data_IF_736275522465
#
_entry.id   IF_736275522465
#
_cell.length_a   1.000
_cell.length_b   1.000
_cell.length_c   1.000
_cell.angle_alpha   90.00
_cell.angle_beta   90.00
_cell.angle_gamma   90.00
#
_symmetry.space_group_name_H-M   'P 1'
#
loop_
_entity.id
_entity.type
_entity.pdbx_description
1 polymer ?
#
# COMPACT_ATOMS: atom_id res chain seq x y z
N UNK A 1 8.83 -82.85 -18.67
CA UNK A 1 8.20 -83.00 -17.89
C UNK A 1 8.50 -82.19 -16.51
N UNK A 2 7.91 -81.02 -15.87
CA UNK A 2 7.98 -79.98 -14.76
C UNK A 2 9.79 -79.86 -14.56
N UNK A 3 9.71 -78.66 -14.36
CA UNK A 3 9.59 -77.17 -13.98
C UNK A 3 9.86 -77.37 -12.00
N UNK A 4 11.31 -75.83 -12.11
CA UNK A 4 11.52 -75.66 -11.31
C UNK A 4 12.99 -74.41 -11.17
N UNK A 5 12.68 -73.57 -11.52
CA UNK A 5 13.31 -72.40 -11.38
C UNK A 5 12.79 -71.21 -10.26
N UNK A 6 13.37 -71.49 -9.47
CA UNK A 6 13.17 -70.35 -8.64
C UNK A 6 14.12 -69.24 -8.90
N UNK A 7 13.70 -68.05 -9.43
CA UNK A 7 14.39 -66.91 -9.85
C UNK A 7 14.08 -65.52 -8.89
N UNK A 8 15.10 -65.95 -7.73
CA UNK A 8 14.62 -64.66 -6.80
C UNK A 8 14.99 -63.62 -7.24
N UNK A 9 13.53 -62.70 -7.79
CA UNK A 9 13.54 -61.16 -8.00
C UNK A 9 14.34 -60.04 -6.94
N UNK A 10 15.50 -60.21 -7.22
CA UNK A 10 16.28 -58.56 -5.84
C UNK A 10 15.15 -57.44 -6.43
N UNK A 11 14.02 -57.23 -5.78
CA UNK A 11 13.46 -55.82 -6.05
C UNK A 11 14.75 -54.66 -5.54
N UNK A 12 15.07 -54.13 -5.84
CA UNK A 12 15.78 -53.01 -5.79
C UNK A 12 15.13 -52.07 -5.29
N UNK A 13 14.81 -51.75 -3.83
CA UNK A 13 13.42 -50.98 -3.39
C UNK A 13 13.93 -49.69 -3.55
N UNK A 14 13.72 -48.67 -4.08
CA UNK A 14 14.13 -47.42 -4.50
C UNK A 14 13.32 -46.89 -3.08
N UNK A 15 13.97 -46.28 -2.36
CA UNK A 15 14.07 -45.56 -1.24
C UNK A 15 13.55 -44.36 -1.34
N UNK A 16 12.44 -44.13 -0.94
CA UNK A 16 11.90 -42.70 -1.03
C UNK A 16 12.70 -41.97 -0.33
N UNK A 17 13.10 -40.60 -1.48
CA UNK A 17 14.04 -39.66 -1.56
C UNK A 17 13.16 -39.01 -0.24
N UNK A 18 13.40 -38.08 1.27
CA UNK A 18 12.23 -37.88 1.90
C UNK A 18 11.93 -36.39 1.39
N UNK A 19 11.13 -36.48 0.78
CA UNK A 19 10.57 -35.11 0.41
C UNK A 19 9.78 -34.40 1.75
N UNK A 20 10.95 -33.00 2.57
CA UNK A 20 9.91 -32.59 3.41
C UNK A 20 9.08 -31.69 2.58
N UNK A 21 8.04 -31.78 3.35
CA UNK A 21 7.04 -31.19 2.96
C UNK A 21 6.98 -30.01 2.43
N UNK A 22 6.64 -29.50 1.39
CA UNK A 22 6.97 -28.43 1.41
C UNK A 22 5.73 -27.14 1.77
N UNK A 23 6.17 -26.06 2.45
CA UNK A 23 5.23 -25.26 3.09
C UNK A 23 5.34 -23.94 3.06
N UNK A 24 4.18 -23.34 3.19
CA UNK A 24 4.03 -22.03 2.50
C UNK A 24 3.49 -21.06 4.03
N UNK A 25 4.80 -19.68 4.09
CA UNK A 25 4.28 -18.53 4.91
C UNK A 25 3.02 -18.55 5.11
N UNK A 26 2.29 -18.04 5.95
CA UNK A 26 1.10 -17.60 6.21
C UNK A 26 1.62 -16.22 6.25
N UNK A 27 0.62 -15.46 5.28
CA UNK A 27 0.39 -13.71 5.17
C UNK A 27 -0.11 -13.03 6.57
N UNK A 28 -0.53 -13.21 7.63
CA UNK A 28 -0.52 -12.76 9.05
C UNK A 28 -0.25 -14.08 10.06
N UNK A 29 0.76 -13.90 10.34
CA UNK A 29 1.54 -14.51 11.71
C UNK A 29 0.66 -13.89 12.92
N UNK A 30 -0.03 -14.79 13.49
CA UNK A 30 -0.11 -14.40 14.74
C UNK A 30 -0.30 -15.61 15.88
N UNK A 31 0.22 -15.35 17.03
CA UNK A 31 0.47 -16.01 17.85
C UNK A 31 0.21 -16.31 19.40
N UNK A 32 -0.88 -17.25 19.41
CA UNK A 32 -2.07 -16.80 20.63
C UNK A 32 -0.95 -16.57 21.97
N UNK A 33 -0.01 -17.26 22.41
CA UNK A 33 0.78 -17.76 23.85
C UNK A 33 1.85 -17.09 23.99
N UNK A 34 2.28 -16.37 23.50
CA UNK A 34 3.72 -15.88 23.55
C UNK A 34 4.46 -16.51 22.68
N UNK A 35 4.21 -17.92 22.34
CA UNK A 35 5.49 -18.74 21.95
C UNK A 35 5.16 -19.11 20.46
N UNK A 36 5.82 -18.55 19.65
CA UNK A 36 5.63 -18.24 17.97
C UNK A 36 5.94 -19.55 17.72
N UNK A 37 5.21 -20.82 17.20
CA UNK A 37 5.42 -22.19 16.73
C UNK A 37 5.08 -22.28 14.89
N UNK A 38 5.52 -23.31 14.72
CA UNK A 38 5.68 -23.48 13.19
C UNK A 38 4.37 -23.39 12.50
N UNK A 39 3.46 -24.10 13.44
CA UNK A 39 1.99 -24.16 13.28
C UNK A 39 1.02 -22.67 13.02
N UNK A 40 1.51 -21.95 13.56
CA UNK A 40 1.41 -20.37 13.54
C UNK A 40 1.59 -19.55 12.29
N UNK A 41 3.30 -19.86 11.99
CA UNK A 41 3.83 -19.53 10.96
C UNK A 41 3.34 -19.77 9.71
N UNK A 42 3.22 -20.91 9.62
CA UNK A 42 3.32 -21.84 8.48
C UNK A 42 1.90 -22.55 8.17
N UNK A 43 1.39 -22.60 6.84
CA UNK A 43 0.25 -23.59 6.22
C UNK A 43 1.02 -24.79 6.19
N UNK A 44 0.18 -25.97 6.57
CA UNK A 44 1.13 -27.37 6.29
C UNK A 44 2.00 -27.96 7.02
N UNK A 45 2.18 -27.48 8.34
CA UNK A 45 3.40 -27.84 9.32
C UNK A 45 2.83 -28.85 10.01
N UNK A 46 1.83 -29.75 9.53
CA UNK A 46 1.64 -31.05 9.83
C UNK A 46 2.01 -31.57 11.76
N UNK A 47 2.71 -32.87 11.63
CA UNK A 47 3.06 -32.67 12.84
C UNK A 47 4.33 -32.30 13.59
N UNK A 48 4.32 -31.18 12.54
CA UNK A 48 5.90 -30.30 13.10
C UNK A 48 5.04 -28.93 13.52
N UNK A 49 3.11 -28.76 14.69
CA UNK A 49 3.22 -27.55 14.32
C UNK A 49 3.52 -27.26 15.59
N UNK A 50 3.46 -28.07 17.03
CA UNK A 50 3.97 -27.43 18.07
C UNK A 50 5.67 -27.18 18.29
N UNK A 51 6.12 -27.38 17.27
CA UNK A 51 7.67 -26.74 17.78
C UNK A 51 7.96 -25.28 17.79
N UNK A 52 8.16 -24.65 18.37
CA UNK A 52 8.55 -23.20 18.97
C UNK A 52 10.01 -23.06 18.43
N UNK A 53 9.81 -21.87 17.59
CA UNK A 53 10.81 -21.21 16.38
C UNK A 53 10.75 -20.16 17.26
N UNK A 54 10.75 -19.36 18.06
CA UNK A 54 10.96 -18.22 19.04
C UNK A 54 9.61 -18.10 20.00
N UNK A 55 10.45 -16.86 21.13
CA UNK A 55 9.10 -16.95 22.44
C UNK A 55 9.25 -15.00 22.04
N UNK A 56 8.21 -14.42 21.77
CA UNK A 56 7.37 -13.28 21.96
C UNK A 56 7.83 -12.62 23.24
N UNK A 57 8.27 -11.74 23.03
CA UNK A 57 9.23 -10.77 24.46
C UNK A 57 8.39 -9.03 24.14
N UNK A 58 7.08 -8.88 23.98
CA UNK A 58 6.11 -7.50 23.93
C UNK A 58 5.22 -7.72 22.65
N UNK A 59 4.76 -6.76 21.95
CA UNK A 59 3.58 -6.90 21.19
C UNK A 59 3.72 -7.49 20.31
N UNK A 60 5.05 -7.64 19.59
CA UNK A 60 5.20 -8.06 18.13
C UNK A 60 6.63 -9.16 18.40
N UNK A 61 6.80 -10.18 17.82
CA UNK A 61 8.05 -10.21 17.84
C UNK A 61 8.93 -10.54 16.15
N UNK A 62 9.96 -9.84 16.42
CA UNK A 62 10.55 -10.01 14.43
C UNK A 62 11.04 -11.08 14.56
N UNK A 63 11.21 -12.23 13.81
CA UNK A 63 12.04 -13.09 13.26
C UNK A 63 12.79 -12.94 11.50
N UNK A 64 14.02 -13.51 12.05
CA UNK A 64 14.56 -13.74 10.87
C UNK A 64 14.65 -14.68 10.12
N UNK A 65 14.31 -14.70 8.30
CA UNK A 65 13.71 -15.48 7.72
C UNK A 65 14.64 -16.77 7.48
N UNK A 66 15.99 -16.73 8.09
CA UNK A 66 17.32 -17.73 7.53
C UNK A 66 16.93 -18.44 9.13
N UNK A 67 16.53 -17.89 9.91
CA UNK A 67 16.21 -18.77 11.36
C UNK A 67 15.20 -19.57 11.10
N UNK A 68 13.87 -18.89 10.76
CA UNK A 68 12.36 -19.61 10.76
C UNK A 68 13.11 -21.16 9.35
N UNK A 69 13.93 -20.49 8.42
CA UNK A 69 13.78 -21.82 7.66
C UNK A 69 15.27 -22.64 7.97
N UNK A 70 15.66 -22.52 9.20
CA UNK A 70 16.16 -23.84 9.69
C UNK A 70 15.78 -24.14 10.75
N UNK A 71 14.84 -23.68 11.65
CA UNK A 71 13.73 -24.25 12.27
C UNK A 71 13.11 -25.18 11.80
N UNK A 72 12.44 -24.92 10.36
CA UNK A 72 11.36 -25.45 9.53
C UNK A 72 11.97 -26.94 8.97
N UNK A 73 13.66 -26.70 8.22
CA UNK A 73 14.14 -27.61 8.20
C UNK A 73 14.83 -28.65 9.17
N UNK A 74 15.12 -28.43 10.57
CA UNK A 74 14.97 -29.75 11.42
C UNK A 74 13.68 -30.61 12.17
N UNK A 75 13.06 -29.60 11.58
CA UNK A 75 11.68 -30.01 11.65
C UNK A 75 10.85 -30.81 10.43
N UNK A 76 11.82 -31.23 9.38
CA UNK A 76 11.50 -31.76 8.21
C UNK A 76 10.52 -30.84 7.11
N UNK A 77 10.86 -29.96 7.55
CA UNK A 77 10.04 -28.97 6.60
C UNK A 77 10.93 -28.29 5.81
N UNK A 78 10.14 -28.22 4.62
CA UNK A 78 11.27 -27.10 3.47
C UNK A 78 10.62 -25.94 2.98
N UNK A 79 10.71 -24.67 3.57
CA UNK A 79 10.29 -23.74 2.97
C UNK A 79 11.35 -22.91 2.09
N UNK A 80 10.73 -22.80 0.88
CA UNK A 80 11.60 -22.14 0.08
C UNK A 80 11.84 -21.08 -0.45
N UNK A 81 11.23 -20.11 0.46
CA UNK A 81 11.32 -18.45 0.99
C UNK A 81 10.94 -18.09 -0.69
N UNK A 82 9.91 -18.04 -2.07
CA UNK A 82 10.08 -17.86 -3.00
C UNK A 82 9.85 -16.29 -3.17
N UNK A 83 9.75 -15.72 -1.87
CA UNK A 83 9.32 -14.16 -2.17
C UNK A 83 10.42 -13.38 -1.57
N UNK A 84 11.53 -13.90 -1.30
CA UNK A 84 13.14 -13.40 -0.58
C UNK A 84 12.72 -12.69 0.65
N UNK A 85 11.42 -12.80 1.46
CA UNK A 85 11.16 -12.41 2.82
C UNK A 85 12.65 -12.47 3.75
N UNK A 86 12.97 -11.59 4.27
CA UNK A 86 13.75 -11.46 5.42
C UNK A 86 13.62 -11.36 6.49
N UNK A 87 12.15 -10.96 6.90
CA UNK A 87 11.60 -10.57 8.27
C UNK A 87 10.15 -10.84 8.29
N UNK A 88 10.03 -11.63 9.31
CA UNK A 88 8.48 -11.83 9.48
C UNK A 88 8.19 -11.54 11.07
N UNK A 89 7.04 -10.76 10.89
CA UNK A 89 6.71 -10.25 11.85
C UNK A 89 5.45 -10.74 12.56
N UNK A 90 5.72 -11.40 13.60
CA UNK A 90 4.61 -11.82 14.26
C UNK A 90 3.92 -11.24 15.53
N UNK A 91 2.22 -11.27 15.47
CA UNK A 91 1.98 -10.52 16.24
C UNK A 91 0.94 -11.26 17.29
N UNK A 92 0.95 -10.39 18.47
CA UNK A 92 0.23 -11.28 19.64
C UNK A 92 -1.69 -11.54 19.01
N UNK A 93 -2.25 -12.57 19.10
CA UNK A 93 -3.50 -12.88 18.98
C UNK A 93 -4.02 -11.90 20.15
N UNK A 94 -4.74 -11.50 20.18
CA UNK A 94 -5.69 -10.88 21.14
C UNK A 94 -6.44 -11.98 21.66
N UNK A 95 -6.14 -12.35 23.15
CA UNK A 95 -7.05 -13.99 23.17
C UNK A 95 -8.34 -13.30 23.61
N UNK A 96 -9.69 -13.91 22.78
CA UNK A 96 -11.18 -13.47 22.83
C UNK A 96 -11.43 -14.46 24.13
N UNK A 97 -11.59 -12.79 25.38
CA UNK A 97 -12.66 -13.19 26.23
C UNK A 97 -12.42 -14.11 27.38
N UNK A 98 -12.99 -13.70 28.57
CA UNK A 98 -13.67 -13.24 29.35
C UNK A 98 -13.26 -12.58 30.66
N UNK A 99 -13.93 -11.22 30.52
CA UNK A 99 -14.56 -11.23 32.53
C UNK A 99 -13.37 -10.31 33.80
N UNK A 100 -12.87 -9.18 33.08
CA UNK A 100 -12.18 -8.74 34.23
C UNK A 100 -11.57 -7.35 33.98
N UNK A 101 -12.07 -5.94 34.22
CA UNK A 101 -11.27 -5.01 34.03
C UNK A 101 -10.44 -4.26 35.36
N UNK A 102 -9.31 -4.15 34.89
CA UNK A 102 -9.32 -2.54 34.84
C UNK A 102 -8.95 -2.34 33.35
N UNK A 103 -9.47 -1.37 33.04
CA UNK A 103 -8.93 -0.17 31.50
C UNK A 103 -7.88 0.06 31.85
N UNK A 104 -7.64 -0.30 30.34
CA UNK A 104 -5.84 0.00 30.09
C UNK A 104 -6.05 -0.71 28.63
N UNK A 105 -6.48 0.48 27.37
CA UNK A 105 -6.00 0.05 26.29
C UNK A 105 -4.50 -0.11 26.02
N UNK A 106 -3.25 -0.50 25.34
CA UNK A 106 -2.29 -0.50 25.34
C UNK A 106 -1.59 0.95 24.68
N UNK A 107 -1.81 2.22 24.85
CA UNK A 107 -1.48 3.32 25.05
C UNK A 107 -0.83 3.12 24.20
N UNK A 108 -0.55 2.41 22.78
CA UNK A 108 0.64 2.36 21.63
C UNK A 108 0.26 3.69 20.74
N UNK A 109 1.22 4.72 21.52
CA UNK A 109 1.13 5.69 20.86
C UNK A 109 1.27 5.94 19.59
N UNK A 110 0.51 5.80 18.47
CA UNK A 110 0.80 6.07 17.10
C UNK A 110 1.02 7.09 16.45
N UNK A 111 2.22 7.68 16.36
CA UNK A 111 2.78 8.94 15.32
C UNK A 111 1.74 9.07 14.41
N UNK A 112 0.42 10.31 14.60
CA UNK A 112 -0.24 10.41 13.10
C UNK A 112 0.57 11.66 13.36
N UNK A 113 0.09 11.97 11.31
CA UNK A 113 -0.02 13.44 11.29
C UNK A 113 -1.13 14.04 11.38
N UNK A 114 -0.86 15.05 12.02
CA UNK A 114 -2.07 15.97 12.49
C UNK A 114 -1.16 17.89 11.75
N UNK A 115 -2.93 18.17 11.55
CA UNK A 115 -2.82 19.80 10.71
C UNK A 115 -2.75 21.41 12.17
N UNK A 116 -1.37 21.35 11.68
CA UNK A 116 -0.67 22.38 12.68
C UNK A 116 -1.62 23.52 12.87
N UNK A 117 -2.40 24.17 11.79
CA UNK A 117 -3.23 24.92 11.80
C UNK A 117 -4.51 24.56 11.23
N UNK A 118 -5.61 25.52 11.26
CA UNK A 118 -7.22 25.28 10.62
C UNK A 118 -6.63 25.65 8.86
N UNK A 119 -7.01 24.62 8.37
CA UNK A 119 -7.49 25.05 7.11
C UNK A 119 -8.84 25.04 6.09
N UNK A 120 -8.85 25.39 5.39
CA UNK A 120 -9.94 26.39 5.07
C UNK A 120 -10.50 25.60 3.51
N UNK A 121 -11.90 24.87 3.41
CA UNK A 121 -12.08 24.18 1.89
C UNK A 121 -10.84 24.80 0.99
N UNK A 122 -10.37 24.10 0.15
CA UNK A 122 -9.74 24.56 -1.20
C UNK A 122 -8.36 24.72 -0.77
N UNK A 123 -7.78 25.18 0.68
CA UNK A 123 -6.46 25.55 0.87
C UNK A 123 -5.33 24.26 0.32
N UNK A 124 -4.60 24.83 -0.35
CA UNK A 124 -3.04 24.04 -0.40
C UNK A 124 -2.68 23.70 0.70
N UNK A 125 -2.70 22.07 1.72
CA UNK A 125 -1.41 21.59 2.22
C UNK A 125 -0.31 21.96 2.26
N UNK A 126 0.60 22.80 3.18
CA UNK A 126 1.60 23.13 2.92
C UNK A 126 2.55 21.69 3.89
N UNK A 127 4.31 22.03 3.82
CA UNK A 127 4.81 21.48 5.19
C UNK A 127 4.78 20.94 6.12
N UNK A 128 4.90 22.81 6.33
CA UNK A 128 4.67 23.54 7.61
C UNK A 128 3.46 23.26 8.73
N UNK A 129 2.22 23.11 7.51
CA UNK A 129 0.62 22.95 8.06
C UNK A 129 1.07 21.36 8.96
N UNK A 130 2.04 20.51 8.51
CA UNK A 130 1.42 18.99 8.94
C UNK A 130 2.67 19.14 10.31
N UNK A 131 2.02 18.39 11.20
CA UNK A 131 3.08 18.09 12.58
C UNK A 131 2.59 16.81 13.09
N UNK A 132 3.54 16.23 13.36
CA UNK A 132 4.02 14.45 13.66
C UNK A 132 3.33 14.60 15.19
N UNK A 133 1.76 14.11 15.49
CA UNK A 133 1.64 14.56 17.21
C UNK A 133 1.09 12.52 17.35
N UNK A 134 1.06 12.38 18.68
CA UNK A 134 1.53 10.78 19.01
C UNK A 134 -0.22 10.99 19.93
N UNK A 135 -0.99 9.99 19.28
CA UNK A 135 -2.49 10.10 19.55
C UNK A 135 -3.00 8.33 19.97
N UNK A 136 -3.64 8.38 20.73
CA UNK A 136 -4.21 6.76 21.15
C UNK A 136 -4.47 6.16 20.32
N UNK A 137 -5.07 6.49 19.19
CA UNK A 137 -5.35 6.19 18.24
C UNK A 137 -5.21 6.51 16.70
N UNK A 138 -4.79 6.15 15.63
CA UNK A 138 -4.89 6.27 14.52
C UNK A 138 -6.21 6.41 13.72
N UNK A 139 -6.23 7.35 13.26
CA UNK A 139 -7.87 7.18 12.19
C UNK A 139 -6.83 5.63 10.79
N UNK A 140 -8.04 4.87 10.05
CA UNK A 140 -7.63 3.86 9.50
C UNK A 140 -7.05 4.39 7.91
N UNK A 141 -7.47 5.64 7.74
CA UNK A 141 -7.09 6.53 7.04
C UNK A 141 -6.18 7.45 7.22
N UNK A 142 -5.35 7.46 8.24
CA UNK A 142 -4.29 8.76 8.18
C UNK A 142 -2.80 7.78 7.15
N UNK A 143 -2.61 8.91 6.40
CA UNK A 143 -1.37 8.84 5.71
C UNK A 143 0.28 8.44 6.79
N UNK A 144 0.57 7.82 5.92
CA UNK A 144 1.93 7.09 6.77
C UNK A 144 3.22 8.55 6.42
N UNK A 145 2.71 8.88 5.38
CA UNK A 145 3.93 9.82 5.18
C UNK A 145 3.29 11.24 4.90
N UNK A 146 4.28 12.45 5.15
CA UNK A 146 3.56 13.75 5.04
C UNK A 146 3.39 13.76 3.45
N UNK A 147 4.34 13.41 2.49
CA UNK A 147 4.31 13.75 0.74
C UNK A 147 3.22 13.37 0.57
N UNK A 148 2.46 12.72 0.79
CA UNK A 148 0.93 12.03 0.67
C UNK A 148 -0.05 12.77 0.46
N UNK A 149 0.44 13.85 1.71
CA UNK A 149 -1.03 15.06 1.90
C UNK A 149 -0.11 16.50 1.37
N UNK A 150 1.39 16.67 1.71
CA UNK A 150 1.81 18.17 0.94
C UNK A 150 1.50 18.51 -0.51
N UNK A 151 0.92 19.49 -0.67
CA UNK A 151 0.41 19.97 -2.25
C UNK A 151 -0.80 19.22 -2.51
N UNK A 152 -1.43 18.64 -1.69
CA UNK A 152 -3.28 18.29 -1.75
C UNK A 152 -4.19 19.99 -1.26
N UNK A 153 -5.13 19.76 -1.79
CA UNK A 153 -6.59 20.59 -1.41
C UNK A 153 -7.28 19.96 -0.18
N UNK A 154 -7.58 21.34 0.62
CA UNK A 154 -8.69 20.92 1.48
C UNK A 154 -10.02 20.28 1.06
N UNK A 155 -10.39 19.28 0.73
CA UNK A 155 -11.85 18.66 0.33
C UNK A 155 -12.84 19.63 1.49
N UNK A 156 -12.42 19.88 2.77
CA UNK A 156 -13.61 20.50 3.78
C UNK A 156 -12.55 21.01 4.74
N UNK A 157 -13.37 21.93 5.50
CA UNK A 157 -12.57 22.54 6.68
C UNK A 157 -11.94 21.68 7.64
N UNK A 158 -10.39 21.72 7.91
CA UNK A 158 -9.42 21.21 8.56
C UNK A 158 -9.56 21.75 9.71
N UNK A 159 -9.42 21.11 10.98
CA UNK A 159 -9.33 22.16 12.19
C UNK A 159 -7.43 21.91 12.76
N UNK A 160 -7.08 22.81 13.16
CA UNK A 160 -6.17 22.43 14.06
C UNK A 160 -6.15 21.22 15.23
N UNK A 161 -4.96 20.89 15.15
CA UNK A 161 -4.73 19.28 16.21
C UNK A 161 -5.87 17.89 15.75
N UNK A 162 -6.35 17.97 14.18
CA UNK A 162 -7.20 16.95 13.82
C UNK A 162 -5.64 16.20 12.85
N UNK A 163 -6.34 14.63 13.48
CA UNK A 163 -5.37 13.73 12.43
C UNK A 163 -5.61 13.90 10.85
N UNK A 164 -4.79 14.26 10.08
CA UNK A 164 -4.68 13.86 8.76
C UNK A 164 -5.12 12.91 8.13
N UNK A 165 -6.25 12.88 7.36
CA UNK A 165 -6.89 12.04 6.55
C UNK A 165 -6.95 12.13 4.82
N UNK A 166 -6.58 10.76 4.04
CA UNK A 166 -5.97 10.80 2.79
C UNK A 166 -7.83 10.87 1.75
N UNK A 167 -9.13 10.65 3.21
CA UNK A 167 -10.45 11.31 2.48
C UNK A 167 -10.35 12.86 2.14
N UNK A 168 -9.71 13.24 3.36
CA UNK A 168 -10.07 15.35 3.41
C UNK A 168 -9.17 15.54 2.47
N UNK A 169 -8.59 14.97 1.76
CA UNK A 169 -7.51 15.83 0.90
C UNK A 169 -7.91 15.29 -0.84
N UNK A 170 -7.49 16.10 -1.53
CA UNK A 170 -7.91 16.08 -3.01
C UNK A 170 -6.53 16.95 -3.82
N UNK A 171 -6.28 16.42 -5.02
CA UNK A 171 -5.88 17.18 -6.19
C UNK A 171 -6.15 18.60 -6.22
N UNK A 172 -5.35 19.44 -6.01
CA UNK A 172 -5.83 21.10 -5.79
C UNK A 172 -6.15 21.76 -7.44
N UNK A 173 -7.21 21.77 -6.93
CA UNK A 173 -8.39 22.69 -8.64
C UNK A 173 -7.94 23.90 -8.43
N UNK A 174 -6.92 23.99 -9.63
CA UNK A 174 -6.14 25.21 -9.98
C UNK A 174 -6.91 26.08 -11.03
N UNK A 175 -7.78 25.78 -11.76
CA UNK A 175 -9.00 26.29 -12.41
C UNK A 175 -10.28 25.90 -12.44
N UNK A 176 -11.16 27.36 -12.26
CA UNK A 176 -12.51 26.75 -12.05
C UNK A 176 -13.06 27.29 -13.25
N UNK A 177 -14.63 26.76 -13.07
CA UNK A 177 -15.37 26.76 -14.46
C UNK A 177 -15.62 28.22 -14.81
N UNK A 178 -15.26 28.83 -15.58
CA UNK A 178 -15.34 30.29 -16.16
C UNK A 178 -13.90 30.94 -16.48
N UNK A 179 -13.25 30.50 -16.06
CA UNK A 179 -11.69 31.36 -15.74
C UNK A 179 -11.46 31.16 -17.17
N UNK A 180 -10.52 32.33 -17.67
CA UNK A 180 -9.83 32.61 -18.83
C UNK A 180 -8.69 31.81 -18.78
N UNK A 181 -7.90 30.83 -19.63
CA UNK A 181 -6.71 30.25 -19.39
C UNK A 181 -5.86 29.85 -20.79
N UNK A 182 -4.95 30.17 -20.56
CA UNK A 182 -3.85 29.91 -21.32
C UNK A 182 -3.95 28.75 -22.57
N UNK A 183 -4.22 28.12 -23.46
CA UNK A 183 -4.07 27.16 -23.61
C UNK A 183 -2.60 26.35 -24.90
N UNK A 184 -2.19 26.21 -24.75
CA UNK A 184 -0.50 26.05 -25.13
C UNK A 184 -0.66 24.45 -25.96
N UNK A 185 -0.68 24.34 -27.34
CA UNK A 185 -0.42 23.64 -28.50
C UNK A 185 1.03 23.73 -28.38
N UNK A 186 1.58 22.22 -28.47
CA UNK A 186 2.87 22.38 -29.06
C UNK A 186 3.12 20.69 -29.46
N UNK A 187 3.60 20.50 -30.86
CA UNK A 187 3.99 19.48 -31.51
C UNK A 187 5.29 19.85 -32.73
N UNK A 188 6.10 19.20 -32.34
CA UNK A 188 7.43 18.93 -33.18
C UNK A 188 8.24 20.48 -33.21
N UNK A 189 8.27 20.94 -31.99
CA UNK A 189 8.92 22.05 -31.77
C UNK A 189 8.16 23.72 -32.42
N UNK A 190 6.93 23.48 -32.52
CA UNK A 190 6.25 24.49 -32.70
C UNK A 190 5.48 25.01 -31.90
N UNK A 191 5.10 25.74 -30.41
CA UNK A 191 4.30 26.15 -29.88
C UNK A 191 3.16 27.68 -30.18
N UNK A 192 2.25 27.04 -30.16
CA UNK A 192 1.06 28.40 -30.17
C UNK A 192 0.48 28.14 -28.96
N UNK A 193 0.28 29.63 -28.33
CA UNK A 193 -0.68 29.89 -27.21
C UNK A 193 -1.62 30.70 -27.91
N UNK A 194 -3.19 29.92 -26.99
CA UNK A 194 -4.40 30.64 -27.04
C UNK A 194 -4.94 31.07 -26.15
N UNK A 195 -6.01 31.74 -26.24
CA UNK A 195 -6.80 32.30 -24.83
C UNK A 195 -7.99 31.51 -25.08
N UNK A 196 -8.68 30.26 -24.18
CA UNK A 196 -9.82 30.35 -23.81
C UNK A 196 -10.79 29.77 -22.67
N UNK A 197 -11.59 30.15 -22.57
CA UNK A 197 -12.88 29.95 -21.16
C UNK A 197 -13.00 28.47 -20.86
N UNK A 198 -12.24 28.09 -19.40
CA UNK A 198 -12.66 27.12 -18.95
C UNK A 198 -14.32 26.75 -18.79
N UNK A 199 -14.64 25.26 -19.29
CA UNK A 199 -15.65 25.16 -19.30
C UNK A 199 -16.20 24.54 -17.61
N UNK A 200 -15.60 23.86 -17.03
CA UNK A 200 -15.55 22.86 -16.04
C UNK A 200 -14.21 23.46 -15.05
N UNK A 201 -14.72 22.75 -13.44
CA UNK A 201 -13.60 23.07 -13.03
C UNK A 201 -12.58 21.37 -13.01
N UNK A 202 -10.76 21.96 -12.78
CA UNK A 202 -9.94 20.68 -13.06
C UNK A 202 -8.59 21.30 -12.34
N UNK A 203 -8.04 20.01 -11.74
CA UNK A 203 -6.56 20.07 -11.19
C UNK A 203 -6.06 19.55 -12.35
N UNK A 204 -4.26 20.32 -11.05
CA UNK A 204 -3.42 19.68 -12.15
C UNK A 204 -3.51 18.04 -12.60
N UNK A 205 -2.97 18.33 -14.07
CA UNK A 205 -3.33 16.70 -14.61
C UNK A 205 -4.78 16.41 -14.73
N UNK A 206 -5.86 16.87 -14.90
CA UNK A 206 -6.91 16.48 -15.26
C UNK A 206 -7.52 17.09 -17.09
N UNK A 207 -8.30 16.32 -17.54
CA UNK A 207 -8.57 16.73 -18.57
C UNK A 207 -9.67 17.77 -18.71
N UNK A 208 -9.75 18.88 -19.09
CA UNK A 208 -10.52 19.80 -19.18
C UNK A 208 -11.48 20.54 -20.69
N UNK A 209 -12.28 21.09 -20.83
CA UNK A 209 -13.38 21.28 -21.91
C UNK A 209 -12.59 22.84 -21.88
N UNK A 210 -12.14 23.41 -23.02
CA UNK A 210 -11.73 24.94 -22.81
C UNK A 210 -12.15 25.39 -23.96
N UNK A 211 -13.34 26.45 -24.07
CA UNK A 211 -13.74 27.28 -25.31
C UNK A 211 -12.99 28.11 -25.64
N UNK A 212 -12.41 28.39 -26.92
CA UNK A 212 -11.39 29.54 -27.40
C UNK A 212 -12.51 30.31 -27.43
N UNK A 213 -11.88 31.70 -27.11
CA UNK A 213 -12.89 33.01 -26.73
C UNK A 213 -12.78 33.58 -28.53
N UNK A 214 -12.05 33.34 -29.25
CA UNK A 214 -12.38 33.65 -30.62
C UNK A 214 -12.63 33.27 -31.59
N UNK A 215 -12.67 31.99 -31.60
CA UNK A 215 -13.31 30.74 -32.55
C UNK A 215 -14.40 30.44 -32.09
N UNK A 216 -14.88 30.17 -31.31
CA UNK A 216 -15.88 29.74 -29.91
C UNK A 216 -16.11 27.95 -30.11
N UNK A 217 -15.48 27.64 -30.70
CA UNK A 217 -14.99 26.09 -30.41
C UNK A 217 -14.19 25.53 -29.33
N UNK A 218 -15.18 24.25 -29.25
CA UNK A 218 -14.47 23.30 -28.13
C UNK A 218 -13.67 22.72 -27.87
N UNK A 219 -12.29 22.89 -27.50
CA UNK A 219 -11.16 21.98 -27.09
C UNK A 219 -10.66 21.20 -25.71
N UNK A 220 -10.61 19.71 -26.09
CA UNK A 220 -9.90 19.17 -25.23
C UNK A 220 -8.79 19.32 -24.14
N UNK A 221 -8.40 19.88 -23.50
CA UNK A 221 -6.93 20.12 -22.69
C UNK A 221 -7.18 19.41 -21.68
N UNK A 222 -5.16 19.31 -21.17
CA UNK A 222 -5.14 18.66 -20.41
C UNK A 222 -4.31 20.08 -19.09
N UNK A 223 -4.71 20.29 -17.91
CA UNK A 223 -4.36 21.36 -17.06
C UNK A 223 -3.14 20.91 -16.62
N UNK A 224 -2.30 22.06 -17.10
CA UNK A 224 -0.42 22.24 -16.69
C UNK A 224 -0.04 23.16 -15.40
N UNK A 225 -1.15 23.54 -15.28
CA UNK A 225 -0.58 25.01 -13.64
C UNK A 225 -1.83 25.61 -14.21
N UNK A 226 -1.96 26.74 -13.12
CA UNK A 226 -2.56 27.65 -12.85
C UNK A 226 -3.15 28.48 -14.22
N UNK A 227 -4.34 28.65 -14.70
CA UNK A 227 -4.40 29.23 -15.53
C UNK A 227 -3.87 28.91 -16.84
N UNK A 228 -3.24 27.55 -16.71
CA UNK A 228 -2.44 27.35 -18.37
C UNK A 228 -3.17 25.74 -18.25
N UNK A 229 -3.14 25.68 -19.33
CA UNK A 229 -3.84 23.78 -20.30
C UNK A 229 -2.62 23.93 -21.84
N UNK A 230 -2.66 22.38 -21.74
CA UNK A 230 -1.95 22.00 -23.17
C UNK A 230 -2.49 20.77 -23.44
N UNK A 231 -2.46 21.52 -25.21
CA UNK A 231 -2.81 20.23 -25.92
C UNK A 231 -1.95 19.44 -26.83
N UNK A 232 -2.45 18.23 -27.53
CA UNK A 232 -1.59 17.38 -28.16
C UNK A 232 -0.69 16.34 -27.62
N UNK A 233 1.02 16.37 -28.38
CA UNK A 233 1.11 14.44 -27.70
C UNK A 233 1.60 14.96 -26.23
N UNK A 234 1.57 16.16 -25.59
CA UNK A 234 2.27 16.22 -24.40
C UNK A 234 1.28 16.13 -23.46
N UNK A 235 -0.18 16.26 -23.83
CA UNK A 235 -1.35 16.09 -23.34
C UNK A 235 -1.38 14.21 -23.16
N UNK A 236 -1.24 13.56 -24.74
CA UNK A 236 -1.20 12.38 -24.13
C UNK A 236 -0.45 11.92 -23.19
N UNK A 237 1.39 12.21 -23.07
CA UNK A 237 1.95 12.20 -22.36
C UNK A 237 1.33 12.07 -20.70
N UNK A 238 1.45 13.09 -20.65
CA UNK A 238 0.27 13.24 -18.94
C UNK A 238 -1.07 12.41 -18.58
N UNK A 239 -1.89 12.13 -19.71
CA UNK A 239 -2.53 11.11 -19.41
C UNK A 239 -2.47 9.62 -19.55
N UNK A 240 -0.97 9.61 -20.24
CA UNK A 240 -0.93 8.18 -20.07
C UNK A 240 0.45 7.42 -18.67
N UNK A 241 0.66 8.53 -18.37
CA UNK A 241 1.48 8.35 -16.86
C UNK A 241 0.24 7.90 -15.76
N UNK A 242 -0.97 8.17 -15.67
CA UNK A 242 -1.93 8.75 -15.15
C UNK A 242 -2.86 7.12 -14.99
N UNK A 243 -2.58 6.50 -16.25
CA UNK A 243 -3.51 5.50 -16.70
C UNK A 243 -2.94 4.34 -16.21
N UNK A 244 -1.30 4.08 -15.85
CA UNK A 244 -0.12 2.65 -15.69
C UNK A 244 -0.14 2.74 -14.50
N UNK A 245 -0.99 3.86 -13.78
CA UNK A 245 -0.46 3.72 -11.98
C UNK A 245 -1.94 2.53 -12.02
N UNK A 246 -3.35 2.98 -12.67
CA UNK A 246 -4.16 2.41 -12.15
C UNK A 246 -4.02 0.69 -12.46
N UNK A 247 -3.33 0.09 -13.89
CA UNK A 247 -3.30 -1.38 -13.90
C UNK A 247 -2.25 -1.98 -13.27
N UNK A 248 -1.66 -1.29 -12.63
CA UNK A 248 -0.32 -2.27 -11.42
C UNK A 248 -1.20 -2.62 -10.20
N UNK A 249 -2.35 -2.34 -9.87
CA UNK A 249 -3.51 -2.66 -8.77
C UNK A 249 -4.15 -3.61 -9.01
N UNK A 250 -4.22 -4.11 -9.57
CA UNK A 250 -5.48 -5.68 -9.88
C UNK A 250 -4.16 -6.29 -9.59
#
# INVERSE_FOLDING_TARGET
>A
MKALVLSLAAFLAATPALAGNAVSLRSDTTDADGRVTLGELFDGAGAASDMVVATRVGPTAVLDASQVQMAARRAGLDWSNPAGIRRIIVRGGAEGGSSGGPTGAPRGNVEVLAYARSLATGEIVQPEDLVWVKVAAAPNDAPRDADDVIGMSAKRPLREGAAASLRDVSTPTVIKAGDIVAVTYEDAGVALTLQGKAMAAGAVGDSLMVQNTASKKIIETVVTGPGSTAVGPQAQRLRASRNTLRYAAR
#
